data_IF_791589878378
#
_entry.id   IF_791589878378
#
_cell.length_a   1.000
_cell.length_b   1.000
_cell.length_c   1.000
_cell.angle_alpha   90.00
_cell.angle_beta   90.00
_cell.angle_gamma   90.00
#
_symmetry.space_group_name_H-M   'P 1'
#
loop_
_entity.id
_entity.type
_entity.pdbx_description
1 polymer ?
#
# COMPACT_ATOMS: atom_id res chain seq x y z
N UNK A 1 57.08 -45.37 -27.53
CA UNK A 1 57.14 -44.18 -26.59
C UNK A 1 57.05 -43.31 -27.50
N UNK A 2 55.80 -42.07 -27.32
CA UNK A 2 55.09 -41.98 -26.34
C UNK A 2 54.20 -41.11 -27.02
N UNK A 3 52.92 -41.42 -26.71
CA UNK A 3 51.46 -40.46 -27.52
C UNK A 3 51.20 -39.49 -26.19
N UNK A 4 51.52 -38.19 -26.34
CA UNK A 4 51.17 -37.33 -25.40
C UNK A 4 49.95 -36.55 -25.74
N UNK A 5 48.31 -36.77 -26.00
CA UNK A 5 47.35 -36.70 -25.54
C UNK A 5 46.92 -35.62 -25.05
N UNK A 6 47.40 -34.41 -25.31
CA UNK A 6 47.25 -32.75 -24.45
C UNK A 6 46.51 -31.76 -25.40
N UNK A 7 46.73 -31.90 -26.72
CA UNK A 7 46.25 -30.53 -27.90
C UNK A 7 44.86 -31.10 -28.38
N UNK A 8 44.41 -32.28 -28.18
CA UNK A 8 43.13 -32.65 -29.02
C UNK A 8 41.92 -32.82 -27.74
N UNK A 9 42.02 -32.08 -26.68
CA UNK A 9 40.69 -31.97 -25.74
C UNK A 9 39.63 -30.97 -25.54
N UNK A 10 39.98 -29.76 -26.22
CA UNK A 10 38.89 -28.23 -26.37
C UNK A 10 38.18 -28.51 -27.82
N UNK A 11 38.37 -29.91 -28.66
CA UNK A 11 36.97 -30.04 -29.45
C UNK A 11 35.97 -30.36 -28.77
N UNK A 12 35.43 -31.16 -27.48
CA UNK A 12 34.48 -31.38 -27.68
C UNK A 12 33.85 -31.02 -26.26
N UNK A 13 32.47 -30.28 -26.37
CA UNK A 13 31.75 -29.37 -25.48
C UNK A 13 32.24 -28.35 -24.61
N UNK A 14 32.04 -26.81 -25.51
CA UNK A 14 32.15 -25.85 -24.88
C UNK A 14 31.76 -24.24 -25.73
N UNK A 15 30.44 -24.73 -25.66
CA UNK A 15 29.77 -23.63 -26.26
C UNK A 15 29.34 -22.94 -24.78
N UNK A 16 30.01 -22.03 -24.53
CA UNK A 16 30.45 -21.29 -23.67
C UNK A 16 29.31 -20.52 -24.43
N UNK A 17 27.91 -20.19 -23.68
CA UNK A 17 27.15 -19.15 -24.07
C UNK A 17 27.18 -18.13 -23.32
N UNK A 18 28.33 -17.47 -23.93
CA UNK A 18 28.61 -16.01 -23.21
C UNK A 18 27.98 -15.49 -22.80
N UNK A 19 27.48 -15.64 -21.32
CA UNK A 19 26.30 -14.95 -20.52
C UNK A 19 26.66 -13.12 -20.87
N UNK A 20 25.71 -12.68 -22.02
CA UNK A 20 25.34 -11.36 -22.53
C UNK A 20 25.21 -10.78 -20.90
N UNK A 21 26.17 -10.17 -20.08
CA UNK A 21 25.67 -8.78 -19.35
C UNK A 21 25.01 -8.00 -20.00
N UNK A 22 23.94 -7.42 -19.74
CA UNK A 22 22.70 -6.45 -20.35
C UNK A 22 23.80 -5.37 -20.78
N UNK A 23 24.73 -5.24 -20.38
CA UNK A 23 25.62 -3.85 -20.76
C UNK A 23 26.36 -4.18 -22.18
N UNK A 24 26.98 -5.88 -22.02
CA UNK A 24 27.42 -6.13 -23.22
C UNK A 24 26.53 -6.42 -24.77
N UNK A 25 25.66 -5.43 -24.94
CA UNK A 25 24.89 -5.91 -25.79
C UNK A 25 25.76 -5.21 -27.20
N UNK A 26 25.68 -6.27 -28.76
CA UNK A 26 26.95 -5.93 -29.37
C UNK A 26 25.57 -4.60 -30.29
N UNK A 27 24.30 -4.51 -30.20
CA UNK A 27 23.45 -3.41 -30.56
C UNK A 27 23.59 -2.08 -30.34
N UNK A 28 23.71 -1.84 -29.15
CA UNK A 28 24.20 -0.86 -28.42
C UNK A 28 25.89 -0.62 -28.87
N UNK A 29 27.19 -1.21 -28.98
CA UNK A 29 28.03 -1.02 -29.43
C UNK A 29 28.09 -0.21 -30.73
N UNK A 30 27.28 -0.58 -31.68
CA UNK A 30 27.21 -0.40 -33.06
C UNK A 30 26.60 0.99 -33.26
N UNK A 31 25.30 0.93 -32.57
CA UNK A 31 24.98 2.00 -32.34
C UNK A 31 25.16 3.55 -31.49
N UNK A 32 25.92 3.26 -30.58
CA UNK A 32 26.83 4.58 -30.28
C UNK A 32 28.14 4.28 -31.24
N UNK A 33 28.70 3.84 -31.71
CA UNK A 33 29.42 4.36 -32.76
C UNK A 33 28.72 5.17 -33.90
N UNK A 34 27.87 4.71 -34.17
CA UNK A 34 26.60 5.65 -35.51
C UNK A 34 26.65 6.89 -34.92
N UNK A 35 26.30 7.27 -33.25
CA UNK A 35 25.60 8.02 -32.58
C UNK A 35 26.82 9.34 -32.49
N UNK A 36 27.97 8.93 -32.74
CA UNK A 36 29.26 9.76 -32.45
C UNK A 36 28.88 11.17 -33.13
N UNK A 37 28.65 12.02 -32.72
CA UNK A 37 28.24 13.63 -33.15
C UNK A 37 30.03 14.19 -32.86
N UNK A 38 29.84 15.03 -33.37
CA UNK A 38 31.30 15.64 -33.79
C UNK A 38 31.08 16.56 -32.47
N UNK A 39 32.38 17.01 -31.97
CA UNK A 39 32.70 17.79 -30.63
C UNK A 39 32.40 19.27 -31.35
N UNK A 40 32.53 19.80 -32.32
CA UNK A 40 31.86 20.92 -32.59
C UNK A 40 30.06 20.64 -33.70
N UNK A 41 29.31 20.10 -33.23
CA UNK A 41 27.87 20.11 -33.64
C UNK A 41 27.13 20.84 -32.84
N UNK A 42 27.29 21.40 -31.37
CA UNK A 42 26.68 21.84 -30.60
C UNK A 42 26.77 23.43 -31.13
N UNK A 43 28.27 23.76 -31.80
CA UNK A 43 28.45 24.97 -31.89
C UNK A 43 27.67 25.63 -33.43
N UNK A 44 26.99 25.10 -34.15
CA UNK A 44 26.37 25.39 -35.43
C UNK A 44 24.96 26.05 -34.68
N UNK A 45 24.74 25.56 -33.37
CA UNK A 45 23.35 26.13 -32.87
C UNK A 45 23.42 27.75 -31.88
N UNK A 46 24.70 28.24 -32.30
CA UNK A 46 25.19 28.86 -31.33
C UNK A 46 25.80 30.19 -32.27
N UNK A 47 24.83 30.64 -32.79
CA UNK A 47 24.87 31.84 -33.22
C UNK A 47 23.98 33.04 -32.23
N UNK A 48 25.04 34.14 -32.02
CA UNK A 48 24.44 35.35 -31.20
C UNK A 48 22.67 35.61 -31.43
N UNK A 49 22.26 35.37 -32.07
CA UNK A 49 20.74 36.14 -32.34
C UNK A 49 19.42 34.92 -32.33
N UNK A 50 19.96 33.77 -31.55
CA UNK A 50 18.88 32.93 -31.86
C UNK A 50 18.00 32.24 -30.46
N UNK A 51 17.01 33.15 -30.63
CA UNK A 51 15.62 33.22 -29.43
C UNK A 51 16.04 31.97 -28.24
N UNK A 52 16.17 30.19 -29.83
CA UNK A 52 16.31 29.60 -28.81
C UNK A 52 17.23 29.15 -28.03
N UNK A 53 18.17 29.55 -28.34
CA UNK A 53 19.32 29.58 -27.45
C UNK A 53 18.99 30.00 -25.59
N UNK A 54 18.29 31.46 -25.65
CA UNK A 54 18.08 31.93 -24.27
C UNK A 54 16.44 30.93 -23.92
N UNK A 55 15.81 30.43 -24.71
CA UNK A 55 15.20 29.64 -24.33
C UNK A 55 15.38 28.38 -23.61
N UNK A 56 16.14 27.37 -24.54
CA UNK A 56 16.57 26.38 -24.20
C UNK A 56 17.72 26.51 -23.00
N UNK A 57 18.60 27.86 -22.58
CA UNK A 57 18.99 28.04 -21.02
C UNK A 57 18.26 28.48 -20.12
N UNK A 58 16.99 28.75 -20.34
CA UNK A 58 15.79 28.96 -19.67
C UNK A 58 15.15 27.89 -18.99
N UNK A 59 15.02 26.92 -19.78
CA UNK A 59 14.48 25.53 -19.93
C UNK A 59 15.91 24.67 -19.00
N UNK A 60 16.83 24.56 -19.57
CA UNK A 60 18.29 23.84 -18.79
C UNK A 60 17.98 24.28 -17.57
N UNK A 61 17.84 25.99 -16.83
CA UNK A 61 17.32 26.60 -15.57
C UNK A 61 16.80 25.96 -15.17
N UNK A 62 15.56 25.51 -15.31
CA UNK A 62 14.22 25.13 -14.97
C UNK A 62 14.44 23.49 -15.01
N UNK A 63 14.93 22.70 -15.53
CA UNK A 63 15.09 21.32 -15.28
C UNK A 63 16.18 20.90 -14.44
N UNK A 64 17.39 21.62 -14.05
CA UNK A 64 18.24 21.59 -13.11
C UNK A 64 17.14 21.71 -11.64
N UNK A 65 16.31 20.57 -11.64
CA UNK A 65 16.34 20.69 -10.26
C UNK A 65 16.90 19.39 -9.91
N UNK A 66 18.00 19.78 -8.73
CA UNK A 66 18.69 19.12 -8.49
C UNK A 66 18.43 17.83 -8.35
N UNK A 67 18.68 16.81 -8.73
CA UNK A 67 18.37 15.16 -8.24
C UNK A 67 18.14 14.69 -6.79
N UNK A 68 18.60 15.42 -6.50
CA UNK A 68 18.08 15.39 -4.90
C UNK A 68 17.43 15.54 -4.48
N UNK A 69 16.69 17.07 -4.81
CA UNK A 69 15.34 17.33 -4.83
C UNK A 69 14.04 16.59 -5.67
N UNK A 70 14.25 15.57 -6.94
CA UNK A 70 13.69 14.48 -7.05
C UNK A 70 13.45 13.62 -6.04
N UNK A 71 14.48 13.27 -5.38
CA UNK A 71 14.65 12.21 -4.80
C UNK A 71 13.92 12.85 -2.86
N UNK A 72 13.91 13.77 -2.66
CA UNK A 72 13.48 14.47 -1.85
C UNK A 72 11.45 14.64 -2.46
N UNK A 73 11.00 14.94 -3.09
CA UNK A 73 10.03 14.58 -3.56
C UNK A 73 8.73 13.67 -3.41
N UNK A 74 9.85 12.45 -4.37
CA UNK A 74 9.81 11.03 -3.91
C UNK A 74 9.78 10.70 -2.72
N UNK A 75 10.76 11.26 -1.66
CA UNK A 75 10.74 11.15 0.01
C UNK A 75 9.72 11.52 0.68
N UNK A 76 9.18 12.56 0.45
CA UNK A 76 8.20 13.50 0.62
C UNK A 76 6.99 12.78 0.39
N UNK A 77 6.79 12.37 -0.91
CA UNK A 77 5.79 11.53 -0.94
C UNK A 77 5.54 10.25 -0.33
N UNK A 78 6.68 9.73 0.01
CA UNK A 78 6.90 8.39 0.62
C UNK A 78 7.07 8.58 2.09
N UNK A 79 6.93 9.46 2.91
CA UNK A 79 6.44 9.92 4.00
C UNK A 79 4.85 10.36 4.48
N UNK A 80 3.80 9.74 3.21
CA UNK A 80 2.72 9.72 3.57
C UNK A 80 1.86 8.04 3.88
N UNK A 81 2.69 7.12 3.68
CA UNK A 81 2.20 5.70 3.98
C UNK A 81 3.49 5.01 4.93
N UNK A 82 2.68 4.20 5.45
CA UNK A 82 3.16 3.26 6.75
C UNK A 82 4.33 2.65 6.47
N UNK A 83 5.57 3.67 6.94
CA UNK A 83 6.90 3.32 7.04
C UNK A 83 7.00 1.76 7.37
N UNK A 84 5.69 1.28 8.37
CA UNK A 84 5.65 -0.54 8.65
C UNK A 84 5.49 -1.53 7.82
N UNK A 85 7.00 -2.36 8.20
CA UNK A 85 7.16 -3.18 7.06
C UNK A 85 6.23 -4.65 7.28
N UNK A 86 6.23 -5.16 8.67
CA UNK A 86 5.28 -5.74 9.05
C UNK A 86 4.66 -5.88 10.20
N UNK A 87 3.27 -6.00 10.61
CA UNK A 87 2.37 -5.95 12.10
C UNK A 87 3.11 -6.93 13.05
N UNK A 88 3.80 -7.92 12.42
CA UNK A 88 4.57 -8.84 13.80
C UNK A 88 3.72 -9.48 14.26
N UNK A 89 2.56 -9.64 13.49
CA UNK A 89 1.56 -10.90 13.67
C UNK A 89 1.18 -11.75 12.33
N UNK A 90 1.52 -12.76 12.67
CA UNK A 90 0.89 -14.17 11.48
C UNK A 90 -0.41 -13.89 10.99
N UNK A 91 -0.77 -13.63 9.84
CA UNK A 91 -1.61 -13.52 8.84
C UNK A 91 -2.20 -12.47 8.71
N UNK A 92 -1.92 -11.04 9.77
CA UNK A 92 -2.33 -10.03 9.48
C UNK A 92 -1.29 -8.98 8.64
N UNK A 93 -1.67 -8.50 7.67
CA UNK A 93 -0.71 -7.68 6.79
C UNK A 93 -1.02 -6.79 6.46
N UNK A 94 0.20 -5.71 6.67
CA UNK A 94 0.24 -4.62 6.71
C UNK A 94 -1.00 -3.61 5.64
N UNK A 95 -2.01 -2.75 6.27
CA UNK A 95 -2.49 -2.10 5.11
C UNK A 95 -1.87 -0.67 4.44
N UNK A 96 -1.77 -0.27 3.35
CA UNK A 96 -1.48 1.07 3.17
C UNK A 96 -1.71 2.29 2.79
N UNK A 97 -3.19 1.97 3.02
CA UNK A 97 -4.36 3.30 3.24
C UNK A 97 -5.27 2.78 4.21
N UNK A 98 -5.13 2.81 5.87
CA UNK A 98 -6.18 2.34 6.66
C UNK A 98 -6.99 3.81 6.89
N UNK A 99 -7.06 4.69 6.66
CA UNK A 99 -7.93 5.37 7.12
C UNK A 99 -9.12 5.45 6.23
N UNK A 100 -8.47 5.56 4.96
CA UNK A 100 -9.42 4.88 3.78
C UNK A 100 -9.92 3.96 4.08
N UNK A 101 -9.78 2.53 4.63
CA UNK A 101 -10.49 1.28 4.49
C UNK A 101 -11.05 1.69 5.89
N UNK A 102 -10.65 2.00 6.54
CA UNK A 102 -11.52 1.95 8.25
C UNK A 102 -12.79 3.17 7.53
N UNK A 103 -12.66 4.02 6.88
CA UNK A 103 -14.14 5.51 6.71
C UNK A 103 -14.74 4.66 5.46
N UNK A 104 -14.44 3.83 4.92
CA UNK A 104 -15.61 2.66 4.28
C UNK A 104 -16.06 2.04 5.15
N UNK A 105 -15.05 1.26 5.74
CA UNK A 105 -16.14 -0.19 6.79
C UNK A 105 -17.21 0.87 7.43
N UNK A 106 -16.43 1.47 8.46
CA UNK A 106 -17.60 2.21 9.39
C UNK A 106 -18.41 2.92 8.10
N UNK A 107 -18.78 3.55 7.50
CA UNK A 107 -19.76 4.14 6.80
C UNK A 107 -20.53 3.12 5.86
N UNK A 108 -20.39 2.22 5.84
CA UNK A 108 -20.59 0.62 5.57
C UNK A 108 -21.59 0.32 7.04
N UNK A 109 -21.16 -0.27 7.67
CA UNK A 109 -21.69 -0.23 9.12
C UNK A 109 -22.61 0.82 9.36
N UNK A 110 -22.46 2.08 9.60
CA UNK A 110 -23.73 2.85 9.28
C UNK A 110 -25.49 2.65 8.64
N UNK A 111 -24.44 2.64 7.24
CA UNK A 111 -25.74 2.25 6.34
C UNK A 111 -26.35 0.83 6.78
N UNK A 112 -25.77 0.07 6.98
CA UNK A 112 -26.36 -1.26 7.45
C UNK A 112 -27.60 -1.18 8.74
N UNK A 113 -26.80 -0.47 9.98
CA UNK A 113 -27.51 -0.07 11.06
C UNK A 113 -28.56 0.66 10.87
N UNK A 114 -28.93 1.26 9.34
CA UNK A 114 -30.45 2.30 9.08
C UNK A 114 -31.50 1.02 9.16
N UNK A 115 -31.17 -0.03 8.77
CA UNK A 115 -31.83 -1.07 8.63
C UNK A 115 -32.71 -1.95 9.56
N UNK A 116 -31.99 -1.70 11.02
CA UNK A 116 -32.58 -1.76 12.35
C UNK A 116 -33.42 -1.41 13.12
N UNK A 117 -34.53 -0.94 13.62
CA UNK A 117 -35.22 0.07 14.66
C UNK A 117 -34.23 0.98 15.31
N UNK A 118 -34.65 2.32 15.25
CA UNK A 118 -34.22 3.04 16.21
C UNK A 118 -34.35 3.06 18.12
N UNK A 119 -35.03 1.65 18.00
CA UNK A 119 -35.24 1.65 19.66
C UNK A 119 -34.54 0.44 19.79
N UNK A 120 -33.99 -0.28 19.15
CA UNK A 120 -32.79 -1.70 19.40
C UNK A 120 -31.82 -1.06 19.97
N UNK A 121 -31.26 -1.83 21.38
CA UNK A 121 -30.16 -1.46 22.04
C UNK A 121 -29.21 -1.54 21.76
N UNK A 122 -29.09 -2.49 20.34
CA UNK A 122 -27.92 -2.90 19.50
C UNK A 122 -27.39 -1.62 18.82
N UNK A 123 -28.33 -0.89 18.04
CA UNK A 123 -28.07 0.07 17.24
C UNK A 123 -27.53 1.30 17.82
N UNK A 124 -28.55 1.67 18.80
CA UNK A 124 -28.62 2.49 19.99
C UNK A 124 -26.58 2.84 20.28
N UNK A 125 -26.02 1.69 20.77
CA UNK A 125 -24.93 1.37 21.26
C UNK A 125 -23.96 1.47 20.32
N UNK A 126 -23.80 0.87 18.92
CA UNK A 126 -22.98 0.73 17.57
C UNK A 126 -22.94 1.88 17.48
N UNK A 127 -24.03 2.62 16.82
CA UNK A 127 -23.82 3.83 16.13
C UNK A 127 -23.23 4.20 16.93
N UNK A 128 -22.83 4.99 18.06
CA UNK A 128 -22.61 6.01 19.10
C UNK A 128 -20.79 5.47 18.96
N UNK A 129 -20.19 4.25 19.19
CA UNK A 129 -18.86 3.78 19.24
C UNK A 129 -18.51 3.98 17.67
N UNK A 130 -19.26 3.53 16.42
CA UNK A 130 -19.00 3.81 15.14
C UNK A 130 -18.64 5.18 14.83
N UNK A 131 -20.06 5.69 15.15
CA UNK A 131 -19.70 7.34 15.13
C UNK A 131 -18.33 7.98 16.00
N UNK A 132 -18.04 7.78 17.18
CA UNK A 132 -17.29 7.88 17.44
C UNK A 132 -15.50 8.28 17.16
N UNK A 133 -15.52 6.28 16.66
CA UNK A 133 -14.53 6.43 15.82
C UNK A 133 -14.13 6.64 14.69
N UNK A 134 -15.22 6.77 13.93
CA UNK A 134 -15.20 7.98 12.92
C UNK A 134 -14.67 9.27 12.89
N UNK A 135 -15.00 9.75 13.87
CA UNK A 135 -14.17 11.22 14.34
C UNK A 135 -13.05 11.12 14.68
N UNK A 136 -12.44 10.37 15.43
CA UNK A 136 -11.41 9.94 15.41
C UNK A 136 -10.45 9.55 14.19
N UNK A 137 -10.89 8.96 13.69
CA UNK A 137 -10.52 8.76 12.36
C UNK A 137 -10.11 9.81 11.28
N UNK A 138 -11.03 10.31 11.12
CA UNK A 138 -11.11 12.32 10.85
C UNK A 138 -10.27 13.03 11.59
N UNK A 139 -10.18 13.15 12.33
CA UNK A 139 -9.32 14.05 13.36
C UNK A 139 -7.96 13.86 13.20
N UNK A 140 -7.65 12.95 13.29
CA UNK A 140 -6.02 12.39 13.34
C UNK A 140 -5.40 11.90 12.05
N UNK A 141 -4.28 12.68 11.52
CA UNK A 141 -3.75 11.92 10.23
C UNK A 141 -2.41 11.21 10.43
N UNK A 142 -2.11 10.92 12.01
CA UNK A 142 -1.09 10.43 12.26
C UNK A 142 -1.10 8.94 12.85
N UNK A 143 -1.25 7.84 12.51
CA UNK A 143 -1.10 6.29 12.53
C UNK A 143 -1.31 6.04 13.75
N UNK A 144 -0.09 6.53 14.51
CA UNK A 144 0.48 6.20 16.20
C UNK A 144 -0.13 6.72 16.93
N UNK A 145 -0.51 8.31 16.88
CA UNK A 145 -1.22 8.97 17.42
C UNK A 145 -2.94 8.51 17.53
N UNK A 146 -3.85 7.51 16.15
CA UNK A 146 -4.94 7.24 16.34
C UNK A 146 -4.94 6.27 17.14
N UNK A 147 -3.79 5.31 16.84
CA UNK A 147 -3.48 3.86 18.02
C UNK A 147 -3.79 4.07 19.08
N UNK A 148 -3.13 5.26 19.48
CA UNK A 148 -2.72 5.72 20.93
C UNK A 148 -4.75 5.90 21.69
N UNK A 149 -5.23 6.78 20.46
CA UNK A 149 -6.50 7.26 20.60
C UNK A 149 -7.84 6.31 20.99
N UNK A 150 -8.09 5.57 20.30
CA UNK A 150 -8.77 4.15 19.89
C UNK A 150 -8.54 3.15 21.06
N UNK A 151 -6.81 2.87 21.05
CA UNK A 151 -6.24 2.20 22.38
C UNK A 151 -7.10 0.45 22.39
N UNK A 152 -6.89 -0.13 21.20
CA UNK A 152 -7.64 -1.37 20.65
C UNK A 152 -6.56 -2.22 19.82
N UNK A 153 -4.98 -1.69 19.96
CA UNK A 153 -4.08 -2.72 19.44
C UNK A 153 -3.17 -1.63 18.02
N UNK A 154 -3.01 -2.61 16.93
CA UNK A 154 -2.67 -2.12 15.94
C UNK A 154 -4.09 -1.46 14.87
N UNK A 155 -3.42 -0.15 13.91
CA UNK A 155 -5.11 -0.46 12.97
C UNK A 155 -5.42 -1.34 12.23
N UNK A 156 -4.38 -2.23 12.24
CA UNK A 156 -4.85 -3.68 11.38
C UNK A 156 -5.71 -4.13 11.87
N UNK A 157 -5.83 -4.47 13.04
CA UNK A 157 -6.48 -5.40 13.72
C UNK A 157 -7.93 -4.68 14.03
N UNK A 158 -7.84 -3.22 14.29
CA UNK A 158 -9.44 -2.03 14.82
C UNK A 158 -9.70 -2.67 12.77
N UNK A 159 -9.39 -2.55 11.92
CA UNK A 159 -9.80 -2.42 10.50
C UNK A 159 -10.72 -4.09 10.93
N UNK A 160 -10.03 -5.28 10.58
CA UNK A 160 -10.57 -6.19 11.12
C UNK A 160 -11.58 -6.87 12.34
N UNK A 161 -11.38 -6.05 13.50
CA UNK A 161 -12.25 -5.45 14.33
C UNK A 161 -14.08 -4.85 13.36
N UNK A 162 -13.74 -3.97 12.50
CA UNK A 162 -14.73 -3.33 12.08
C UNK A 162 -15.62 -3.67 10.85
N UNK A 163 -14.66 -5.12 10.43
CA UNK A 163 -15.01 -6.16 9.23
C UNK A 163 -15.85 -7.19 9.82
N UNK A 164 -15.56 -7.53 11.11
CA UNK A 164 -16.85 -8.92 11.92
C UNK A 164 -17.86 -7.84 12.57
N UNK A 165 -17.71 -6.22 13.09
CA UNK A 165 -18.97 -5.74 13.25
C UNK A 165 -20.21 -5.40 11.95
N UNK A 166 -19.68 -5.80 10.88
CA UNK A 166 -20.54 -5.58 9.51
C UNK A 166 -20.62 -6.56 9.32
N UNK A 167 -19.97 -7.92 9.82
CA UNK A 167 -20.39 -9.14 9.36
C UNK A 167 -21.69 -9.19 10.31
N UNK A 168 -21.19 -9.17 11.74
CA UNK A 168 -22.55 -9.17 12.79
C UNK A 168 -23.72 -8.61 12.90
N UNK A 169 -23.44 -7.12 12.37
CA UNK A 169 -24.54 -6.28 11.44
C UNK A 169 -25.68 -7.14 10.64
N UNK A 170 -25.22 -7.46 9.96
CA UNK A 170 -25.69 -8.61 8.85
C UNK A 170 -26.00 -9.46 9.01
N UNK A 171 -25.52 -9.87 10.44
CA UNK A 171 -26.66 -11.36 10.97
C UNK A 171 -27.56 -11.13 11.96
N UNK A 172 -27.75 -10.06 13.01
CA UNK A 172 -28.34 -9.11 13.76
C UNK A 172 -29.63 -8.90 12.60
N UNK A 173 -29.07 -8.35 11.74
CA UNK A 173 -30.50 -7.98 10.90
C UNK A 173 -31.15 -9.49 10.28
N UNK A 174 -30.17 -10.09 9.80
CA UNK A 174 -31.26 -11.23 9.61
C UNK A 174 -31.85 -12.21 10.65
N UNK A 175 -31.53 -12.27 11.92
CA UNK A 175 -31.98 -13.24 13.23
C UNK A 175 -32.74 -12.39 13.77
N UNK A 176 -33.06 -10.88 13.53
CA UNK A 176 -33.93 -10.08 14.20
C UNK A 176 -33.71 -9.85 15.92
N UNK A 177 -32.28 -10.10 15.90
CA UNK A 177 -32.72 -10.06 17.74
C UNK A 177 -32.80 -8.82 18.47
N UNK A 178 -33.64 -7.92 17.98
CA UNK A 178 -34.37 -6.95 18.80
C UNK A 178 -35.79 -7.30 19.20
N UNK A 179 -36.12 -8.05 18.46
CA UNK A 179 -37.35 -8.59 19.08
C UNK A 179 -37.93 -9.44 20.05
N UNK A 180 -38.66 -9.64 21.00
CA UNK A 180 -38.80 -9.96 22.39
C UNK A 180 -38.35 -11.52 22.19
N UNK A 181 -38.16 -11.88 23.23
CA UNK A 181 -37.81 -13.34 23.47
C UNK A 181 -39.26 -14.19 23.18
N UNK A 182 -38.60 -15.44 22.46
CA UNK A 182 -39.48 -16.35 21.55
C UNK A 182 -40.25 -16.67 22.81
N UNK A 183 -39.18 -17.72 23.87
CA UNK A 183 -39.67 -18.26 24.47
C UNK A 183 -39.34 -18.40 26.08
N UNK A 184 -39.96 -17.80 27.00
CA UNK A 184 -39.49 -17.71 28.58
C UNK A 184 -38.93 -18.87 29.05
N UNK A 185 -37.88 -19.18 29.58
CA UNK A 185 -36.75 -19.59 30.38
C UNK A 185 -38.12 -20.91 31.20
N UNK A 186 -37.90 -22.50 31.11
CA UNK A 186 -38.99 -22.92 31.98
C UNK A 186 -38.86 -23.02 33.11
N UNK A 187 -39.84 -22.65 34.23
CA UNK A 187 -39.62 -22.68 35.61
C UNK A 187 -38.57 -23.94 36.09
N UNK A 188 -37.19 -23.11 37.21
CA UNK A 188 -36.19 -24.16 36.99
C UNK A 188 -35.41 -24.31 36.33
N UNK A 189 -34.97 -23.95 35.09
CA UNK A 189 -34.10 -23.66 34.46
C UNK A 189 -33.09 -23.08 34.57
N UNK A 190 -33.10 -21.82 35.33
CA UNK A 190 -31.61 -21.23 35.51
C UNK A 190 -31.42 -21.59 36.80
N UNK A 191 -31.76 -22.41 37.79
CA UNK A 191 -31.83 -22.10 39.32
C UNK A 191 -30.50 -22.97 39.85
N UNK A 192 -29.62 -22.68 40.21
CA UNK A 192 -28.30 -23.08 40.46
C UNK A 192 -27.87 -22.70 42.17
N UNK A 193 -27.67 -23.55 42.63
CA UNK A 193 -27.73 -24.92 42.89
C UNK A 193 -29.02 -25.16 42.67
N UNK A 194 -28.80 -26.93 41.98
CA UNK A 194 -30.14 -27.89 42.22
C UNK A 194 -30.42 -28.55 43.77
N UNK A 195 -31.11 -28.00 44.60
CA UNK A 195 -31.51 -28.10 45.79
C UNK A 195 -33.17 -28.67 45.62
#
# INVERSE_FOLDING_TARGET
>A
MSLCASKLVQAACGSRVAVRTMYKNPYIARFKQRSKVSPDFYKKWVSPGNIVLKILEKERKREIVPYSGRQARIADHRQKYSTVVTTGLTGLFVNEHPHRTLSVVYCRILKALEQIPPTAAYRKYTEAIVKQRLALVQAEDNIPALEEKIGMGQIEEVIEQAEYELEATRAIIESRAWEPLVEEAPKGQWDWPIV
#
